data_IF_228604831017
#
_entry.id   IF_228604831017
#
_cell.length_a   1.000
_cell.length_b   1.000
_cell.length_c   1.000
_cell.angle_alpha   90.00
_cell.angle_beta   90.00
_cell.angle_gamma   90.00
#
_symmetry.space_group_name_H-M   'P 1'
#
loop_
_entity.id
_entity.type
_entity.pdbx_description
1 polymer ?
#
# COMPACT_ATOMS: atom_id res chain seq x y z
N UNK A 1 -23.21 18.80 15.02
CA UNK A 1 -23.62 18.94 13.34
C UNK A 1 -24.40 17.21 13.02
N UNK A 2 -25.27 16.64 12.03
CA UNK A 2 -25.86 15.59 11.62
C UNK A 2 -24.48 14.87 12.13
N UNK A 3 -24.11 14.10 12.83
CA UNK A 3 -22.94 12.63 12.41
C UNK A 3 -23.64 11.54 11.21
N UNK A 4 -24.51 11.62 10.32
CA UNK A 4 -25.07 10.58 9.54
C UNK A 4 -24.12 11.30 8.29
N UNK A 5 -23.84 12.49 8.31
CA UNK A 5 -23.32 13.21 7.18
C UNK A 5 -22.06 13.95 7.69
N UNK A 6 -21.25 13.19 8.51
CA UNK A 6 -19.82 13.40 8.63
C UNK A 6 -19.30 12.74 7.62
N UNK A 7 -18.33 13.82 7.24
CA UNK A 7 -17.38 13.50 5.89
C UNK A 7 -15.83 12.58 6.52
N UNK A 8 -15.88 12.46 7.95
CA UNK A 8 -15.05 12.41 7.66
C UNK A 8 -14.58 11.42 8.75
N UNK A 9 -13.89 10.52 8.30
CA UNK A 9 -13.65 8.90 8.53
C UNK A 9 -12.68 8.25 9.19
N UNK A 10 -11.93 8.43 9.81
CA UNK A 10 -10.96 7.86 10.60
C UNK A 10 -10.68 6.19 10.73
N UNK A 11 -11.05 5.64 10.46
CA UNK A 11 -11.08 4.08 10.02
C UNK A 11 -10.07 3.82 9.31
N UNK A 12 -9.39 2.07 9.72
CA UNK A 12 -8.35 1.71 8.95
C UNK A 12 -8.92 1.51 7.56
N UNK A 13 -7.84 1.63 6.45
CA UNK A 13 -7.56 1.51 5.17
C UNK A 13 -9.13 2.48 4.40
N UNK A 14 -10.05 2.77 5.24
CA UNK A 14 -11.15 3.54 4.84
C UNK A 14 -10.21 5.16 3.75
N UNK A 15 -10.98 5.54 2.36
CA UNK A 15 -10.63 6.17 1.65
C UNK A 15 -10.81 7.37 2.18
N UNK A 16 -10.19 8.74 1.82
CA UNK A 16 -10.53 9.84 2.67
C UNK A 16 -11.21 10.65 1.80
N UNK A 17 -11.86 11.19 2.26
CA UNK A 17 -13.49 11.83 1.48
C UNK A 17 -12.10 13.05 0.52
N UNK A 18 -11.31 13.39 1.28
CA UNK A 18 -9.88 14.47 0.24
C UNK A 18 -9.27 13.56 0.63
N UNK A 19 -8.60 12.95 -0.96
CA UNK A 19 -7.01 12.83 -1.35
C UNK A 19 -6.52 13.60 -1.17
N UNK A 20 -5.68 14.67 -0.54
CA UNK A 20 -4.12 15.69 -0.67
C UNK A 20 -3.24 15.48 -0.77
N UNK A 21 -2.01 16.28 -1.48
CA UNK A 21 -0.72 16.34 -1.34
C UNK A 21 -0.36 14.65 -1.65
N UNK A 22 -0.53 13.85 -2.49
CA UNK A 22 -0.21 12.68 -2.87
C UNK A 22 -0.36 12.57 -4.60
N UNK A 23 -0.11 13.44 -5.32
CA UNK A 23 -0.50 13.77 -6.76
C UNK A 23 0.59 13.30 -7.11
N UNK A 24 1.79 13.55 -6.67
CA UNK A 24 3.33 13.22 -7.62
C UNK A 24 3.26 11.47 -7.51
N UNK A 25 2.37 10.79 -6.46
CA UNK A 25 2.85 10.09 -6.62
C UNK A 25 2.14 8.99 -7.08
N UNK A 26 0.73 9.28 -7.24
CA UNK A 26 -0.44 8.80 -8.21
C UNK A 26 0.07 9.61 -9.80
N UNK A 27 0.88 10.33 -9.92
CA UNK A 27 0.93 10.48 -11.22
C UNK A 27 2.33 9.62 -11.21
N UNK A 28 3.39 9.56 -11.12
CA UNK A 28 4.37 8.56 -10.88
C UNK A 28 4.03 6.85 -11.33
N UNK A 29 3.21 6.40 -10.53
CA UNK A 29 2.28 4.92 -10.59
C UNK A 29 1.81 4.82 -12.32
N UNK A 30 0.84 6.29 -12.55
CA UNK A 30 -0.06 6.74 -13.81
C UNK A 30 1.22 6.47 -15.16
N UNK A 31 2.38 7.28 -14.67
CA UNK A 31 2.91 7.13 -16.30
C UNK A 31 3.88 5.68 -16.27
N UNK A 32 4.17 5.12 -14.89
CA UNK A 32 5.17 3.74 -15.25
C UNK A 32 4.20 2.56 -15.87
N UNK A 33 2.84 3.11 -15.29
CA UNK A 33 1.62 1.51 -15.95
C UNK A 33 1.62 2.44 -17.57
N UNK A 34 1.80 2.95 -18.17
CA UNK A 34 1.61 3.69 -19.15
C UNK A 34 3.01 3.23 -20.14
N UNK A 35 4.26 3.85 -19.68
CA UNK A 35 5.54 3.29 -19.98
C UNK A 35 5.40 1.69 -20.31
N UNK A 36 5.07 1.12 -19.23
CA UNK A 36 5.25 -0.61 -19.62
C UNK A 36 3.95 -1.04 -20.32
N UNK A 37 3.40 -0.11 -20.21
CA UNK A 37 1.78 -0.76 -21.57
C UNK A 37 2.64 -0.36 -22.66
N UNK A 38 3.23 0.33 -23.11
CA UNK A 38 4.34 0.88 -24.41
C UNK A 38 5.39 0.14 -24.73
N UNK A 39 5.53 -1.53 -23.44
CA UNK A 39 6.79 -1.81 -23.72
C UNK A 39 8.02 -1.14 -23.15
N UNK A 40 7.70 -0.41 -22.26
CA UNK A 40 8.68 0.83 -22.43
C UNK A 40 9.61 0.06 -20.96
N UNK A 41 10.78 0.36 -20.24
CA UNK A 41 11.00 0.08 -18.83
C UNK A 41 10.72 1.50 -17.78
N UNK A 42 10.40 0.74 -16.92
CA UNK A 42 9.97 1.68 -15.62
C UNK A 42 9.86 0.66 -14.55
N UNK A 43 9.95 1.78 -13.12
CA UNK A 43 10.50 1.23 -11.97
C UNK A 43 8.94 0.80 -11.24
N UNK A 44 9.95 -0.26 -10.25
CA UNK A 44 8.79 -0.60 -8.71
C UNK A 44 8.41 0.52 -8.00
N UNK A 45 7.37 0.53 -7.55
CA UNK A 45 7.69 1.40 -6.29
C UNK A 45 7.45 1.30 -4.96
N UNK A 46 8.47 2.01 -4.14
CA UNK A 46 8.18 1.67 -2.83
C UNK A 46 8.16 2.58 -1.88
N UNK A 47 6.73 2.60 -1.27
CA UNK A 47 6.09 3.80 0.17
C UNK A 47 6.70 3.48 0.96
N UNK A 48 7.80 4.62 1.47
CA UNK A 48 7.72 4.27 2.91
C UNK A 48 7.37 5.59 4.18
N UNK A 49 6.91 5.29 4.86
CA UNK A 49 6.41 6.17 5.93
C UNK A 49 5.96 5.42 7.28
N UNK A 50 5.48 6.54 8.08
CA UNK A 50 4.84 6.32 9.46
C UNK A 50 3.51 5.64 9.31
N UNK A 51 3.33 5.26 10.16
CA UNK A 51 1.64 4.38 10.50
C UNK A 51 1.07 5.36 10.32
N UNK A 52 -0.53 5.45 9.56
CA UNK A 52 -1.43 6.63 9.67
C UNK A 52 -1.04 7.67 8.81
N UNK A 53 0.31 7.66 8.37
CA UNK A 53 0.36 8.78 7.06
C UNK A 53 -0.20 8.49 5.74
N UNK A 54 -1.21 7.30 5.42
CA UNK A 54 -2.20 6.89 4.02
C UNK A 54 -1.20 6.07 3.49
N UNK A 55 -0.30 5.33 3.41
CA UNK A 55 0.70 3.98 2.45
C UNK A 55 -0.63 3.31 1.81
N UNK A 56 -1.50 2.60 2.85
CA UNK A 56 -2.35 1.27 2.42
C UNK A 56 -3.30 2.26 1.22
N UNK A 57 -4.29 3.28 1.66
CA UNK A 57 -4.67 4.98 0.58
C UNK A 57 -4.02 4.51 -0.64
N UNK A 58 -2.97 5.14 -0.50
CA UNK A 58 -2.09 5.08 -1.89
C UNK A 58 -1.95 3.95 -2.76
N UNK A 59 -1.68 2.76 -1.94
CA UNK A 59 -1.57 1.31 -2.48
C UNK A 59 -3.01 0.86 -2.99
N UNK A 60 -4.17 1.78 -2.93
CA UNK A 60 -5.59 1.30 -3.64
C UNK A 60 -5.75 2.21 -4.47
N UNK A 61 -5.50 3.25 -4.38
CA UNK A 61 -5.61 4.28 -5.12
C UNK A 61 -5.02 3.99 -6.58
N UNK A 62 -3.60 3.32 -6.61
CA UNK A 62 -2.63 2.81 -7.80
C UNK A 62 -3.01 1.24 -7.82
N UNK A 63 -3.73 0.61 -7.83
CA UNK A 63 -4.79 -0.52 -7.70
C UNK A 63 -6.09 0.20 -8.73
N UNK A 64 -6.57 1.15 -8.15
CA UNK A 64 -7.80 1.90 -8.94
C UNK A 64 -6.78 2.58 -10.24
N UNK A 65 -5.88 3.27 -10.27
CA UNK A 65 -5.06 3.71 -11.55
C UNK A 65 -4.92 2.67 -12.82
N UNK A 66 -4.03 1.50 -11.77
CA UNK A 66 -3.97 0.42 -12.87
C UNK A 66 -4.95 -0.38 -13.63
N UNK A 67 -5.93 -0.22 -12.96
CA UNK A 67 -7.80 -0.91 -13.49
C UNK A 67 -8.13 0.28 -13.95
N UNK A 68 -7.98 1.69 -14.21
CA UNK A 68 -8.24 2.24 -15.49
C UNK A 68 -7.81 2.44 -16.36
N UNK A 69 -6.42 2.11 -16.65
CA UNK A 69 -5.52 1.09 -17.49
C UNK A 69 -5.76 -0.34 -18.14
N UNK A 70 -6.87 -0.84 -17.44
CA UNK A 70 -7.62 -2.54 -17.62
C UNK A 70 -6.25 -3.56 -17.13
N UNK A 71 -5.18 -2.97 -16.41
CA UNK A 71 -4.33 -3.73 -15.81
C UNK A 71 -5.12 -4.61 -14.68
N UNK A 72 -4.38 -6.25 -14.59
CA UNK A 72 -4.54 -6.64 -13.41
C UNK A 72 -4.09 -6.08 -12.37
N UNK A 73 -5.15 -5.82 -11.63
CA UNK A 73 -4.37 -5.45 -9.88
C UNK A 73 -4.52 -6.60 -9.00
N UNK A 74 -3.59 -7.10 -8.03
CA UNK A 74 -3.80 -7.39 -6.80
C UNK A 74 -3.18 -6.98 -5.73
N UNK A 75 -3.90 -7.05 -4.48
CA UNK A 75 -3.36 -6.52 -2.98
C UNK A 75 -3.24 -7.63 -2.49
N UNK A 76 -2.25 -7.30 -1.34
CA UNK A 76 -1.97 -8.45 -0.38
C UNK A 76 -1.33 -7.71 0.80
N UNK A 77 -1.42 -7.95 2.10
CA UNK A 77 -0.43 -7.64 3.22
C UNK A 77 -0.15 -8.53 3.72
N UNK A 78 1.15 -7.82 3.83
CA UNK A 78 2.22 -8.79 4.96
C UNK A 78 1.94 -8.78 6.35
N UNK A 79 2.09 -9.93 6.94
CA UNK A 79 1.89 -10.17 8.30
C UNK A 79 2.75 -11.03 8.64
N UNK A 80 3.24 -10.84 10.29
CA UNK A 80 3.97 -11.72 11.10
C UNK A 80 3.69 -13.04 10.38
N UNK A 81 5.12 -13.90 10.34
CA UNK A 81 5.05 -15.10 9.43
C UNK A 81 4.23 -15.42 7.82
N UNK A 82 4.49 -14.04 7.74
CA UNK A 82 3.69 -13.73 5.70
C UNK A 82 4.22 -14.85 5.03
N UNK A 83 3.82 -15.88 4.59
CA UNK A 83 4.64 -16.70 3.29
C UNK A 83 4.26 -16.17 2.09
N UNK A 84 5.39 -15.49 1.57
CA UNK A 84 5.69 -15.08 0.12
C UNK A 84 5.58 -15.87 -1.11
N UNK A 85 5.56 -17.42 -0.81
CA UNK A 85 5.60 -18.62 -1.78
C UNK A 85 4.34 -18.80 -2.20
N UNK A 86 3.32 -18.86 -0.80
CA UNK A 86 2.08 -19.41 -0.70
C UNK A 86 1.27 -18.35 -1.48
N UNK A 87 1.55 -16.89 -1.33
CA UNK A 87 0.53 -15.95 -1.75
C UNK A 87 0.91 -15.38 -3.19
N UNK A 88 2.23 -15.37 -3.58
CA UNK A 88 2.52 -15.07 -4.86
C UNK A 88 2.16 -15.74 -5.68
N UNK A 89 1.85 -17.32 -5.36
CA UNK A 89 1.12 -18.44 -6.00
C UNK A 89 -0.37 -17.62 -6.48
N UNK A 90 -1.00 -17.17 -5.08
CA UNK A 90 -2.14 -17.17 -5.18
C UNK A 90 -2.55 -15.56 -6.08
N UNK A 91 -1.99 -14.93 -5.90
CA UNK A 91 -1.89 -13.80 -6.94
C UNK A 91 -1.69 -14.09 -8.21
N UNK A 92 -0.84 -14.78 -8.34
CA UNK A 92 -0.26 -15.11 -9.80
C UNK A 92 -1.32 -15.94 -10.78
N UNK A 93 -2.32 -16.83 -9.77
CA UNK A 93 -3.53 -17.34 -10.21
C UNK A 93 -4.52 -16.71 -9.92
N UNK A 94 -5.01 -15.47 -9.82
CA UNK A 94 -5.97 -14.72 -9.97
C UNK A 94 -5.72 -14.00 -11.00
N UNK A 95 -4.39 -13.20 -11.18
CA UNK A 95 -3.95 -12.52 -12.28
C UNK A 95 -4.42 -13.41 -13.74
N UNK A 96 -3.49 -14.54 -13.88
CA UNK A 96 -3.77 -15.43 -15.11
C UNK A 96 -5.09 -15.29 -14.99
N UNK A 97 -6.18 -16.16 -14.43
CA UNK A 97 -7.26 -16.45 -14.84
C UNK A 97 -8.09 -14.61 -15.68
N UNK A 98 -7.78 -13.41 -14.89
CA UNK A 98 -8.55 -12.30 -14.65
C UNK A 98 -8.10 -12.08 -16.14
N UNK A 99 -6.80 -12.04 -16.73
CA UNK A 99 -6.27 -11.85 -17.89
C UNK A 99 -7.01 -12.92 -18.92
N UNK A 100 -7.30 -13.80 -18.73
CA UNK A 100 -8.22 -14.72 -19.77
C UNK A 100 -9.35 -15.13 -19.12
N UNK A 101 -10.42 -14.56 -19.32
CA UNK A 101 -11.59 -14.71 -18.68
C UNK A 101 -12.64 -15.68 -19.69
N UNK A 102 -12.21 -16.28 -21.17
CA UNK A 102 -12.79 -17.09 -22.08
C UNK A 102 -12.99 -18.44 -21.00
N UNK A 103 -14.04 -19.55 -21.46
CA UNK A 103 -14.80 -20.83 -21.67
C UNK A 103 -13.75 -21.80 -22.40
N UNK A 104 -12.64 -21.28 -23.22
CA UNK A 104 -11.83 -21.81 -23.36
C UNK A 104 -10.45 -21.21 -23.28
N UNK A 105 -9.52 -21.98 -22.64
CA UNK A 105 -8.07 -22.13 -22.06
C UNK A 105 -6.91 -21.61 -23.50
N UNK A 106 -6.66 -20.69 -24.05
CA UNK A 106 -5.72 -20.15 -24.91
C UNK A 106 -4.28 -21.15 -24.47
N UNK A 107 -3.65 -21.39 -25.61
CA UNK A 107 -2.18 -22.35 -25.25
C UNK A 107 -1.29 -21.36 -24.38
N UNK A 108 -1.09 -20.21 -24.32
CA UNK A 108 -0.15 -19.11 -23.67
C UNK A 108 -1.12 -19.51 -22.28
N UNK A 109 -2.40 -18.89 -21.92
CA UNK A 109 -2.57 -19.18 -20.66
C UNK A 109 -2.32 -20.72 -20.25
N UNK A 110 -2.62 -21.74 -21.39
CA UNK A 110 -2.19 -23.22 -20.42
C UNK A 110 -1.08 -23.10 -19.96
N UNK A 111 0.08 -22.27 -20.51
CA UNK A 111 1.72 -22.51 -20.58
C UNK A 111 1.65 -21.94 -19.17
N UNK A 112 1.19 -20.89 -18.71
CA UNK A 112 1.32 -19.38 -17.94
C UNK A 112 0.51 -20.65 -16.33
N UNK A 113 -0.49 -21.15 -16.59
CA UNK A 113 -1.18 -22.50 -15.45
C UNK A 113 -0.17 -23.69 -15.42
N UNK A 114 0.73 -23.76 -16.62
CA UNK A 114 1.63 -24.83 -16.51
C UNK A 114 2.88 -24.62 -15.32
N UNK A 115 3.46 -23.18 -15.68
CA UNK A 115 4.66 -22.78 -14.86
C UNK A 115 4.03 -22.53 -13.67
N UNK A 116 2.94 -21.68 -13.23
CA UNK A 116 2.02 -21.81 -11.85
C UNK A 116 1.60 -23.43 -11.29
N UNK A 117 2.00 -24.68 -11.69
CA UNK A 117 1.63 -25.64 -11.19
C UNK A 117 2.82 -26.22 -10.85
N UNK A 118 3.85 -25.94 -11.83
CA UNK A 118 4.90 -26.62 -11.55
C UNK A 118 5.66 -25.70 -10.36
N UNK A 119 5.71 -24.57 -10.08
CA UNK A 119 6.15 -24.17 -8.85
C UNK A 119 5.11 -24.09 -7.51
N UNK A 120 3.79 -24.47 -7.73
CA UNK A 120 2.80 -25.17 -6.33
C UNK A 120 3.53 -26.62 -6.13
N UNK A 121 4.01 -27.44 -7.24
CA UNK A 121 4.34 -28.78 -6.56
C UNK A 121 5.78 -28.56 -6.30
N UNK A 122 6.65 -27.92 -6.46
CA UNK A 122 8.04 -27.53 -5.58
C UNK A 122 7.53 -27.11 -4.76
N UNK A 123 6.60 -26.30 -4.32
CA UNK A 123 7.24 -25.72 -3.16
C UNK A 123 5.71 -25.97 -2.06
N UNK A 124 5.45 -27.13 -2.20
CA UNK A 124 4.44 -28.11 -1.66
C UNK A 124 3.13 -27.08 -0.97
N UNK A 125 2.91 -26.29 -2.07
CA UNK A 125 1.99 -25.51 -1.81
C UNK A 125 0.52 -26.01 -2.07
N UNK A 126 -0.78 -25.55 -1.21
CA UNK A 126 -2.25 -26.50 -1.98
C UNK A 126 -2.76 -25.98 -3.32
N UNK A 127 -2.98 -27.26 -3.69
CA UNK A 127 -3.63 -27.32 -4.75
C UNK A 127 -4.87 -25.99 -4.94
N UNK A 128 -4.66 -25.38 -6.15
CA UNK A 128 -5.37 -24.35 -6.47
C UNK A 128 -6.94 -25.17 -7.14
N UNK A 129 -7.68 -25.45 -6.61
CA UNK A 129 -8.84 -26.18 -7.32
C UNK A 129 -9.49 -25.51 -8.61
N UNK A 130 -10.10 -26.50 -9.56
CA UNK A 130 -10.82 -26.07 -10.73
C UNK A 130 -9.24 -26.61 -12.10
N UNK A 131 -9.77 -25.42 -12.82
CA UNK A 131 -9.03 -25.65 -14.46
C UNK A 131 -7.62 -25.68 -13.91
N UNK A 132 -6.82 -25.53 -12.65
CA UNK A 132 -5.56 -25.23 -12.59
C UNK A 132 -4.97 -26.60 -12.14
N UNK A 133 -6.09 -27.89 -11.78
CA UNK A 133 -5.91 -28.73 -10.85
C UNK A 133 -5.55 -29.97 -12.16
N UNK A 134 -6.19 -29.43 -13.27
CA UNK A 134 -6.14 -30.51 -14.41
C UNK A 134 -5.15 -30.31 -15.43
N UNK A 135 -3.93 -29.38 -15.29
CA UNK A 135 -2.67 -28.73 -16.23
C UNK A 135 -1.73 -29.43 -15.42
N UNK A 136 -0.95 -30.30 -16.23
CA UNK A 136 0.16 -31.01 -16.04
C UNK A 136 1.55 -29.70 -15.57
N UNK A 137 2.65 -30.07 -14.43
CA UNK A 137 3.32 -28.52 -14.29
C UNK A 137 3.95 -28.83 -15.64
N UNK A 138 4.39 -28.08 -16.10
CA UNK A 138 5.80 -27.21 -17.34
C UNK A 138 7.09 -27.96 -16.26
N UNK A 139 7.82 -28.87 -16.21
CA UNK A 139 9.01 -29.47 -15.69
C UNK A 139 10.10 -28.30 -16.38
N UNK A 140 11.18 -28.10 -15.18
CA UNK A 140 12.65 -27.16 -15.82
C UNK A 140 11.92 -25.52 -15.59
N UNK A 141 10.46 -25.39 -15.35
CA UNK A 141 10.12 -23.94 -14.98
C UNK A 141 9.34 -24.01 -13.78
N UNK A 142 10.22 -22.55 -12.75
CA UNK A 142 9.64 -22.29 -11.80
C UNK A 142 9.90 -23.60 -10.61
N UNK A 143 11.03 -24.34 -10.84
CA UNK A 143 10.62 -25.77 -10.22
C UNK A 143 11.89 -25.83 -9.52
N UNK A 144 13.15 -25.14 -9.49
CA UNK A 144 14.52 -25.37 -9.06
C UNK A 144 14.59 -25.70 -8.28
N UNK A 145 13.50 -24.93 -7.00
CA UNK A 145 14.14 -25.19 -5.61
C UNK A 145 14.62 -24.00 -5.07
N UNK A 146 14.90 -22.71 -5.77
CA UNK A 146 15.75 -21.58 -5.46
C UNK A 146 14.26 -20.73 -5.94
N UNK A 147 14.03 -20.10 -5.12
CA UNK A 147 12.70 -18.96 -4.78
C UNK A 147 12.65 -18.17 -5.50
N UNK A 148 14.19 -17.44 -6.00
CA UNK A 148 14.33 -16.26 -6.49
C UNK A 148 14.22 -16.38 -8.23
N UNK A 149 14.76 -17.62 -8.73
CA UNK A 149 14.78 -18.05 -9.85
C UNK A 149 13.80 -18.41 -10.42
N UNK A 150 12.23 -19.53 -9.34
CA UNK A 150 11.08 -20.27 -9.53
C UNK A 150 10.43 -18.60 -9.30
N UNK A 151 10.26 -18.15 -8.68
CA UNK A 151 9.67 -16.75 -8.60
C UNK A 151 9.94 -15.82 -10.01
N UNK A 152 10.70 -15.74 -10.40
CA UNK A 152 11.24 -15.08 -11.86
C UNK A 152 10.58 -15.58 -12.45
N UNK A 153 10.80 -17.06 -12.91
CA UNK A 153 10.12 -18.00 -13.96
C UNK A 153 8.62 -17.61 -14.13
N UNK A 154 7.74 -17.94 -13.00
CA UNK A 154 6.39 -17.09 -12.58
C UNK A 154 6.10 -16.15 -12.97
N UNK A 155 6.84 -15.05 -13.02
CA UNK A 155 6.70 -13.55 -12.35
C UNK A 155 6.80 -13.04 -14.30
N UNK A 156 7.92 -13.74 -14.90
CA UNK A 156 8.26 -13.88 -16.58
C UNK A 156 7.10 -14.25 -17.36
N UNK A 157 6.73 -15.35 -16.90
CA UNK A 157 5.52 -16.06 -17.77
C UNK A 157 4.25 -15.36 -17.28
N UNK A 158 3.85 -14.73 -16.53
CA UNK A 158 2.78 -14.04 -16.36
C UNK A 158 2.93 -12.55 -16.78
N UNK A 159 4.24 -11.77 -16.55
CA UNK A 159 4.59 -10.64 -17.25
C UNK A 159 4.03 -11.05 -18.88
N UNK A 160 4.62 -11.83 -19.69
CA UNK A 160 4.49 -12.53 -21.36
C UNK A 160 2.81 -12.50 -21.46
N UNK A 161 2.32 -13.39 -20.44
CA UNK A 161 0.98 -13.74 -20.68
C UNK A 161 0.48 -12.26 -20.44
N UNK A 162 0.28 -10.99 -19.69
CA UNK A 162 -0.01 -9.93 -19.73
C UNK A 162 0.11 -9.16 -21.32
N UNK A 163 1.32 -9.01 -21.67
CA UNK A 163 1.62 -8.69 -23.02
C UNK A 163 0.68 -9.15 -23.67
N UNK A 164 0.93 -10.62 -24.18
CA UNK A 164 -0.08 -11.03 -24.96
C UNK A 164 -1.43 -10.56 -25.32
N UNK A 165 -1.88 -10.20 -24.03
CA UNK A 165 -3.35 -9.67 -23.94
C UNK A 165 -3.62 -7.93 -24.05
N UNK A 166 -2.19 -7.73 -24.75
CA UNK A 166 -2.21 -5.93 -24.00
C UNK A 166 -2.48 -5.29 -22.85
N UNK A 167 -1.92 -5.97 -21.44
CA UNK A 167 -2.62 -5.79 -20.13
C UNK A 167 -1.55 -5.93 -19.76
N UNK A 168 -1.51 -5.34 -18.47
CA UNK A 168 -0.69 -5.73 -17.38
C UNK A 168 -0.48 -5.84 -15.77
N UNK A 169 0.13 -6.42 -15.40
CA UNK A 169 -0.25 -6.83 -13.60
C UNK A 169 0.41 -5.72 -12.94
N UNK A 170 -0.13 -5.36 -11.75
CA UNK A 170 0.07 -4.81 -11.12
C UNK A 170 -0.02 -5.68 -9.65
N UNK A 171 0.77 -5.51 -8.38
CA UNK A 171 0.73 -6.26 -7.44
C UNK A 171 0.65 -5.16 -6.12
N UNK A 172 -0.18 -4.98 -5.03
CA UNK A 172 0.26 -4.19 -4.23
C UNK A 172 0.75 -4.82 -2.91
N UNK A 173 1.72 -4.56 -2.28
CA UNK A 173 2.05 -5.41 -0.96
C UNK A 173 2.42 -4.33 0.18
N UNK A 174 1.35 -4.72 1.47
CA UNK A 174 1.56 -3.67 1.95
C UNK A 174 2.39 -4.48 3.26
N UNK A 175 2.90 -3.37 4.18
CA UNK A 175 3.88 -4.20 5.57
C UNK A 175 4.65 -4.94 5.33
N UNK A 176 5.66 -4.47 4.12
CA UNK A 176 6.61 -5.12 3.70
C UNK A 176 7.49 -5.18 4.45
N UNK A 177 7.77 -4.55 5.18
CA UNK A 177 9.17 -4.82 6.60
C UNK A 177 8.52 -6.12 7.24
N UNK A 178 7.09 -6.83 7.08
CA UNK A 178 7.57 -8.05 7.85
C UNK A 178 7.63 -9.24 7.17
N UNK A 179 8.25 -8.91 5.87
CA UNK A 179 9.14 -9.87 5.15
C UNK A 179 10.54 -10.11 5.38
N UNK A 180 11.13 -11.30 5.62
CA UNK A 180 12.21 -11.84 6.03
C UNK A 180 13.17 -11.12 4.74
N UNK A 181 14.56 -11.02 5.30
CA UNK A 181 15.89 -10.74 4.08
C UNK A 181 15.78 -11.76 3.02
N UNK A 182 15.60 -12.68 3.00
CA UNK A 182 15.57 -13.79 1.95
C UNK A 182 14.53 -14.01 1.15
N UNK A 183 13.76 -13.89 1.50
CA UNK A 183 12.19 -13.58 0.76
C UNK A 183 11.97 -12.31 0.18
N UNK A 184 12.64 -11.05 0.62
CA UNK A 184 12.69 -9.92 0.20
C UNK A 184 13.59 -10.00 -1.06
N UNK A 185 14.32 -10.71 -0.84
CA UNK A 185 15.70 -10.80 -1.68
C UNK A 185 15.47 -11.43 -3.18
N UNK A 186 14.46 -12.82 -2.77
CA UNK A 186 13.83 -13.56 -4.24
C UNK A 186 12.82 -12.47 -5.21
N UNK A 187 12.13 -11.88 -4.13
CA UNK A 187 10.84 -10.71 -4.77
C UNK A 187 12.25 -9.54 -5.69
N UNK A 188 12.75 -8.85 -5.30
CA UNK A 188 13.44 -7.87 -6.10
C UNK A 188 14.31 -8.60 -7.29
N UNK A 189 15.21 -10.16 -6.66
CA UNK A 189 15.56 -10.58 -8.21
C UNK A 189 14.68 -11.02 -9.55
N UNK A 190 13.58 -11.38 -8.74
CA UNK A 190 12.00 -11.66 -9.94
C UNK A 190 12.08 -10.37 -10.29
N UNK A 191 11.47 -9.94 -9.72
CA UNK A 191 11.76 -8.13 -10.74
C UNK A 191 12.29 -7.60 -11.32
N UNK A 192 14.02 -8.38 -11.20
CA UNK A 192 14.92 -7.00 -11.23
C UNK A 192 14.98 -8.72 -13.10
N UNK A 193 14.70 -9.70 -12.96
CA UNK A 193 14.36 -10.45 -14.47
C UNK A 193 13.31 -9.98 -15.09
N UNK A 194 11.99 -9.51 -14.62
CA UNK A 194 11.04 -8.71 -15.22
C UNK A 194 11.22 -7.33 -16.06
N UNK A 195 12.05 -7.16 -15.36
CA UNK A 195 12.61 -5.65 -15.69
C UNK A 195 13.26 -5.27 -16.71
N UNK A 196 14.39 -6.55 -17.34
CA UNK A 196 15.45 -6.99 -18.20
C UNK A 196 14.71 -7.19 -19.24
N UNK A 197 13.76 -8.00 -19.45
CA UNK A 197 12.48 -7.92 -20.30
C UNK A 197 11.68 -7.09 -20.72
N UNK A 198 11.37 -6.01 -20.22
CA UNK A 198 10.54 -5.20 -20.19
C UNK A 198 9.07 -5.87 -20.10
N UNK A 199 9.04 -6.64 -19.31
CA UNK A 199 7.41 -6.95 -19.58
C UNK A 199 6.77 -6.43 -18.17
N UNK A 200 5.50 -6.14 -18.68
CA UNK A 200 4.21 -5.17 -17.99
C UNK A 200 3.49 -5.83 -16.76
N UNK A 201 4.47 -5.87 -15.78
CA UNK A 201 4.87 -6.64 -14.49
C UNK A 201 5.26 -5.82 -13.62
N UNK A 202 4.51 -5.07 -12.50
CA UNK A 202 5.41 -4.22 -11.43
C UNK A 202 4.64 -4.63 -10.24
N UNK A 203 5.48 -3.80 -8.90
CA UNK A 203 5.07 -4.18 -7.67
C UNK A 203 5.43 -2.86 -7.18
N UNK A 204 4.05 -2.59 -6.66
CA UNK A 204 4.20 -1.49 -5.55
C UNK A 204 3.88 -1.54 -3.98
N UNK A 205 5.08 -1.24 -3.00
CA UNK A 205 5.54 -1.82 -1.87
C UNK A 205 4.94 -0.61 -1.01
N UNK A 206 4.47 -0.57 0.07
CA UNK A 206 4.35 -0.06 1.01
C UNK A 206 5.09 -0.57 3.13
N UNK A 207 5.32 0.59 3.56
CA UNK A 207 5.93 -0.25 4.98
C UNK A 207 6.97 0.65 5.87
N UNK A 208 7.20 0.43 7.26
CA UNK A 208 7.69 1.46 7.73
C UNK A 208 9.28 1.91 7.16
N UNK A 209 9.76 3.36 7.90
CA UNK A 209 11.01 3.23 7.55
C UNK A 209 12.33 2.49 7.47
N UNK A 210 12.32 1.19 8.22
CA UNK A 210 13.13 0.15 8.33
C UNK A 210 13.06 -0.68 6.91
N UNK A 211 11.79 -0.49 6.30
CA UNK A 211 12.07 -1.26 5.07
C UNK A 211 13.37 -0.66 4.23
N UNK A 212 13.70 0.46 3.87
CA UNK A 212 14.67 0.96 3.40
C UNK A 212 16.04 0.42 3.53
N UNK A 213 15.80 0.22 4.88
CA UNK A 213 17.76 -0.61 5.18
C UNK A 213 17.57 -2.20 4.69
N UNK A 214 16.36 -2.67 5.52
CA UNK A 214 15.80 -3.94 4.66
C UNK A 214 16.08 -4.41 3.37
N UNK A 215 15.82 -3.64 2.44
CA UNK A 215 15.89 -3.44 1.25
C UNK A 215 17.19 -3.77 0.45
N UNK A 216 18.23 -2.67 1.22
CA UNK A 216 19.34 -2.53 0.77
C UNK A 216 20.40 -3.69 1.53
N UNK A 217 19.55 -3.92 2.12
CA UNK A 217 20.73 -5.41 2.30
C UNK A 217 20.11 -6.54 2.08
N UNK A 218 19.00 -6.55 1.64
CA UNK A 218 18.41 -7.48 0.84
C UNK A 218 19.20 -7.87 -0.57
N UNK A 219 19.08 -6.56 -1.17
CA UNK A 219 20.01 -6.85 -3.05
C UNK A 219 20.64 -5.37 -2.88
N UNK A 220 22.01 -5.03 -3.44
CA UNK A 220 22.78 -3.63 -3.33
C UNK A 220 22.17 -3.26 -4.66
N UNK A 221 21.34 -3.73 -5.25
CA UNK A 221 20.88 -2.85 -7.08
C UNK A 221 19.63 -2.79 -6.72
N UNK A 222 18.93 -3.50 -5.08
CA UNK A 222 17.51 -2.66 -5.08
C UNK A 222 17.24 -1.06 -5.96
N UNK A 223 18.30 -0.17 -5.21
CA UNK A 223 18.01 1.38 -5.41
C UNK A 223 17.43 1.38 -7.35
N UNK A 224 18.31 0.39 -7.66
CA UNK A 224 17.39 0.62 -9.54
C UNK A 224 16.60 0.05 -10.05
N UNK A 225 15.64 -0.49 -8.92
CA UNK A 225 14.71 -1.22 -9.41
C UNK A 225 13.15 -0.60 -8.93
N UNK A 226 13.69 -0.05 -7.94
CA UNK A 226 12.57 1.12 -6.75
C UNK A 226 12.93 2.90 -7.17
N UNK A 227 11.51 2.63 -7.26
CA UNK A 227 11.31 3.95 -7.03
C UNK A 227 10.81 4.06 -5.41
N UNK A 228 11.78 4.50 -4.37
CA UNK A 228 10.97 5.00 -3.31
C UNK A 228 10.87 6.68 -3.04
N UNK A 229 9.60 6.44 -2.08
CA UNK A 229 9.06 7.73 -1.71
C UNK A 229 8.65 7.57 -0.49
N UNK A 230 9.06 8.37 0.33
CA UNK A 230 8.97 8.91 1.64
C UNK A 230 7.14 9.88 1.63
N UNK A 231 6.81 8.91 2.57
CA UNK A 231 5.28 9.45 2.89
C UNK A 231 5.20 10.07 3.97
N UNK A 232 5.43 11.33 4.13
CA UNK A 232 4.74 12.00 5.52
C UNK A 232 3.80 12.93 5.93
N UNK A 233 3.65 13.32 6.92
CA UNK A 233 2.42 14.53 7.11
C UNK A 233 2.04 15.60 5.76
N UNK A 234 0.98 15.81 5.91
CA UNK A 234 0.47 16.73 5.19
C UNK A 234 1.27 18.44 5.40
N UNK A 235 1.56 19.26 4.10
CA UNK A 235 1.90 20.19 4.88
C UNK A 235 0.52 21.12 5.05
N UNK A 236 0.91 22.55 5.43
CA UNK A 236 -0.30 23.67 5.53
C UNK A 236 -1.59 23.29 4.88
N UNK A 237 -1.36 23.35 3.51
CA UNK A 237 -2.03 23.72 2.49
C UNK A 237 -3.06 22.67 2.22
N UNK A 238 -2.07 21.06 2.55
CA UNK A 238 -3.06 19.90 1.77
C UNK A 238 -3.76 19.62 3.03
N UNK A 239 -3.19 20.26 4.58
CA UNK A 239 -3.59 19.40 5.21
C UNK A 239 -5.44 20.29 5.65
N UNK A 240 -4.93 21.62 5.16
CA UNK A 240 -6.31 22.42 5.34
C UNK A 240 -7.47 22.19 4.35
N UNK A 241 -6.73 21.36 2.96
CA UNK A 241 -7.31 20.70 1.92
C UNK A 241 -8.10 19.42 2.16
N UNK A 242 -7.51 18.69 3.37
CA UNK A 242 -8.07 17.81 3.43
C UNK A 242 -9.27 17.99 4.70
N UNK A 243 -9.66 18.73 5.70
CA UNK A 243 -10.26 19.34 6.51
C UNK A 243 -11.68 20.02 5.86
N UNK A 244 -11.13 21.06 5.13
CA UNK A 244 -12.01 21.86 4.33
C UNK A 244 -12.54 21.61 3.18
N UNK A 245 -11.72 20.83 2.26
CA UNK A 245 -12.72 20.50 0.69
C UNK A 245 -14.22 19.12 1.16
N UNK A 246 -13.91 18.25 2.15
CA UNK A 246 -15.01 17.22 2.40
C UNK A 246 -16.41 18.07 3.46
N UNK A 247 -15.90 18.97 4.19
CA UNK A 247 -17.28 19.94 4.86
C UNK A 247 -17.73 20.57 3.95
N UNK A 248 -16.98 21.53 2.96
CA UNK A 248 -18.15 22.33 2.32
C UNK A 248 -18.39 21.59 1.12
N UNK A 249 -18.02 20.59 0.68
CA UNK A 249 -19.28 19.49 0.38
C UNK A 249 -20.28 19.50 0.98
N UNK A 250 -20.36 19.31 1.90
CA UNK A 250 -21.66 18.97 3.03
C UNK A 250 -22.55 20.21 3.35
N UNK A 251 -21.80 21.24 2.93
CA UNK A 251 -22.44 23.08 3.16
C UNK A 251 -21.96 23.48 4.57
N UNK A 252 -20.83 22.86 5.11
CA UNK A 252 -20.50 23.43 6.44
C UNK A 252 -18.59 24.05 5.92
N UNK A 253 -18.11 24.77 6.41
CA UNK A 253 -17.26 26.27 6.62
C UNK A 253 -16.34 25.52 7.57
N UNK A 254 -15.22 25.89 7.50
CA UNK A 254 -14.36 25.92 8.80
C UNK A 254 -13.55 27.21 8.82
N UNK A 255 -13.99 27.85 9.99
CA UNK A 255 -13.28 29.25 10.53
C UNK A 255 -11.51 29.05 9.77
N UNK A 256 -11.14 30.30 9.57
CA UNK A 256 -9.30 30.22 9.50
C UNK A 256 -8.73 29.67 10.55
N UNK A 257 -9.11 30.18 12.00
CA UNK A 257 -9.05 30.17 13.27
C UNK A 257 -9.07 28.67 13.53
N UNK A 258 -9.71 27.94 13.08
CA UNK A 258 -10.09 26.48 13.45
C UNK A 258 -9.51 25.81 12.59
N UNK A 259 -9.27 25.51 11.27
CA UNK A 259 -8.44 25.17 10.67
C UNK A 259 -6.88 25.18 11.04
N UNK A 260 -6.27 26.31 11.72
CA UNK A 260 -4.90 26.34 12.22
C UNK A 260 -5.21 25.74 13.72
N UNK A 261 -6.08 25.69 14.20
CA UNK A 261 -5.79 25.07 15.47
C UNK A 261 -5.99 23.93 15.26
N UNK A 262 -6.38 23.07 14.74
CA UNK A 262 -6.54 21.63 14.20
C UNK A 262 -5.39 20.98 13.42
N UNK A 263 -4.60 21.93 12.47
CA UNK A 263 -3.76 21.97 12.06
C UNK A 263 -2.22 21.51 13.24
N UNK A 264 -2.48 22.89 13.96
CA UNK A 264 -1.61 22.90 14.85
C UNK A 264 -1.52 21.70 15.88
N UNK A 265 -2.83 21.09 16.14
CA UNK A 265 -2.94 19.98 16.79
C UNK A 265 -2.19 18.54 16.37
N UNK A 266 -2.30 18.68 15.25
CA UNK A 266 -2.48 17.29 14.36
C UNK A 266 -0.75 17.19 13.68
N UNK A 267 -0.33 18.20 13.82
CA UNK A 267 1.07 18.88 12.76
C UNK A 267 0.65 18.52 11.25
N UNK A 268 -0.03 18.14 11.14
CA UNK A 268 -1.08 17.84 9.77
C UNK A 268 -1.07 16.39 9.27
N UNK A 269 -0.24 15.78 10.75
CA UNK A 269 -0.94 14.24 10.32
C UNK A 269 -2.14 13.52 9.97
N UNK A 270 -2.23 12.86 8.71
CA UNK A 270 -3.36 12.33 7.98
C UNK A 270 -4.30 11.76 8.90
N UNK A 271 -4.68 10.54 9.87
CA UNK A 271 -4.59 9.78 10.68
C UNK A 271 -5.57 11.21 11.90
N UNK A 272 -4.73 11.55 12.07
CA UNK A 272 -5.04 13.12 13.31
C UNK A 272 -5.92 13.65 12.88
N UNK A 273 -5.72 14.24 11.60
CA UNK A 273 -6.59 15.03 10.79
C UNK A 273 -8.00 14.75 10.53
N UNK A 274 -8.30 13.51 9.83
CA UNK A 274 -9.57 12.55 10.25
C UNK A 274 -10.15 12.46 11.71
N UNK A 275 -9.24 11.98 12.83
CA UNK A 275 -9.63 11.81 14.33
C UNK A 275 -10.61 13.64 14.65
N UNK A 276 -9.62 14.27 14.22
CA UNK A 276 -10.36 15.76 14.78
C UNK A 276 -11.28 16.49 13.81
N UNK A 277 -11.26 16.26 13.04
CA UNK A 277 -12.22 16.28 11.92
C UNK A 277 -13.61 15.75 12.28
N UNK A 278 -13.76 14.53 12.67
CA UNK A 278 -14.81 13.67 12.86
C UNK A 278 -15.67 14.24 14.19
N UNK A 279 -14.37 14.10 15.37
CA UNK A 279 -14.91 14.62 16.52
C UNK A 279 -15.37 16.12 16.11
N UNK A 280 -14.64 17.30 16.23
CA UNK A 280 -15.42 18.64 15.69
C UNK A 280 -16.20 18.65 14.85
N UNK A 281 -17.02 17.64 14.09
CA UNK A 281 -18.29 17.73 13.33
C UNK A 281 -18.93 17.35 14.23
N UNK A 282 -18.91 16.25 14.90
CA UNK A 282 -19.71 15.79 15.84
C UNK A 282 -20.44 16.72 17.04
N UNK A 283 -19.40 17.71 17.68
CA UNK A 283 -19.36 18.65 18.46
C UNK A 283 -19.59 19.81 18.10
N UNK A 284 -19.80 20.38 16.87
CA UNK A 284 -20.12 21.63 16.63
C UNK A 284 -21.62 21.84 16.70
N UNK A 285 -21.98 22.85 17.06
CA UNK A 285 -23.62 22.92 17.03
C UNK A 285 -23.94 22.89 15.58
N UNK A 286 -23.00 23.49 14.87
CA UNK A 286 -23.54 23.52 13.42
C UNK A 286 -24.71 24.89 13.40
N UNK A 287 -24.92 25.39 12.09
CA UNK A 287 -25.37 24.33 10.98
C UNK A 287 -24.82 24.53 9.70
N UNK A 288 -23.60 25.46 9.88
CA UNK A 288 -23.42 25.61 8.70
C UNK A 288 -21.74 26.45 8.75
N UNK A 289 -21.45 26.18 9.88
CA UNK A 289 -19.68 26.62 10.56
C UNK A 289 -19.19 25.72 11.04
N UNK A 290 -17.78 25.61 11.13
CA UNK A 290 -16.76 25.19 12.60
C UNK A 290 -15.91 26.16 12.73
N UNK A 291 -16.24 26.31 14.16
CA UNK A 291 -15.30 27.59 15.16
C UNK A 291 -14.03 27.14 15.57
N UNK A 292 -13.12 27.98 15.94
CA UNK A 292 -11.69 27.77 16.54
C UNK A 292 -12.28 26.94 18.33
N UNK A 293 -13.04 27.29 18.76
CA UNK A 293 -13.63 26.86 20.05
C UNK A 293 -14.81 25.65 20.19
N UNK A 294 -15.08 24.77 19.02
CA UNK A 294 -15.31 23.85 18.76
C UNK A 294 -14.49 22.88 18.07
N UNK A 295 -13.45 23.31 17.89
CA UNK A 295 -12.08 22.58 17.98
C UNK A 295 -11.42 21.88 19.47
N UNK A 296 -11.44 23.21 20.24
CA UNK A 296 -11.21 23.18 21.61
C UNK A 296 -11.69 22.26 22.08
N UNK A 297 -13.01 22.15 21.92
CA UNK A 297 -13.90 21.45 22.88
C UNK A 297 -13.69 19.78 22.24
N UNK A 298 -13.28 20.07 21.05
CA UNK A 298 -13.32 18.73 20.46
C UNK A 298 -12.01 17.58 20.72
N UNK A 299 -10.87 18.54 21.14
CA UNK A 299 -9.63 18.27 20.89
C UNK A 299 -9.38 17.01 22.36
N UNK A 300 -9.73 17.25 23.29
CA UNK A 300 -9.69 16.00 24.38
C UNK A 300 -10.22 14.95 23.47
N UNK A 301 -11.33 14.77 23.33
CA UNK A 301 -11.90 14.18 22.96
C UNK A 301 -11.13 12.85 21.29
N UNK A 302 -10.74 13.68 21.24
CA UNK A 302 -10.09 13.40 19.66
C UNK A 302 -8.58 12.67 20.45
N UNK A 303 -8.11 13.28 21.20
CA UNK A 303 -6.40 13.15 22.12
C UNK A 303 -7.06 11.67 22.96
N UNK A 304 -7.96 11.60 23.50
CA UNK A 304 -8.13 10.11 23.98
C UNK A 304 -8.63 8.72 23.51
N UNK A 305 -9.24 9.54 22.25
CA UNK A 305 -9.72 8.09 21.14
C UNK A 305 -8.12 8.37 20.80
N UNK A 306 -7.13 9.03 20.07
CA UNK A 306 -6.14 8.62 19.66
C UNK A 306 -5.32 7.66 20.74
N UNK A 307 -5.09 8.08 21.97
CA UNK A 307 -4.35 7.56 22.76
C UNK A 307 -4.84 5.81 23.13
N UNK A 308 -5.76 6.16 23.53
CA UNK A 308 -6.79 4.73 23.48
C UNK A 308 -6.62 3.58 22.62
N UNK A 309 -7.05 4.09 21.01
CA UNK A 309 -6.72 3.37 20.08
C UNK A 309 -5.72 3.15 18.57
N UNK A 310 -4.66 4.12 19.30
CA UNK A 310 -3.72 4.38 18.26
C UNK A 310 -2.48 4.21 19.08
N UNK A 311 -2.21 4.76 20.07
CA UNK A 311 -1.05 5.23 21.02
C UNK A 311 -0.67 3.75 22.25
N UNK A 312 -1.85 3.69 22.96
CA UNK A 312 -2.09 2.57 23.95
C UNK A 312 -1.81 1.20 23.18
N UNK A 313 -2.06 0.70 22.32
CA UNK A 313 -1.76 -0.58 21.56
C UNK A 313 -0.20 -0.60 21.07
N UNK A 314 0.57 -0.16 20.80
CA UNK A 314 1.64 0.29 20.45
C UNK A 314 2.60 0.28 21.77
N UNK A 315 2.27 1.02 22.87
CA UNK A 315 2.81 1.19 23.63
C UNK A 315 3.16 -0.43 24.51
N UNK A 316 1.64 -1.16 24.56
CA UNK A 316 1.48 -2.29 25.29
C UNK A 316 2.17 -3.48 24.36
N UNK A 317 2.84 -3.03 23.46
CA UNK A 317 3.36 -4.26 22.44
C UNK A 317 5.40 -4.09 22.72
N UNK A 318 5.34 -2.59 23.44
CA UNK A 318 7.12 -2.59 23.41
C UNK A 318 7.52 -3.45 24.54
N UNK A 319 8.76 -3.40 24.30
CA UNK A 319 9.61 -4.32 25.31
C UNK A 319 9.58 -3.15 26.74
N UNK A 320 10.30 -3.68 27.62
CA UNK A 320 10.46 -2.83 28.76
C UNK A 320 11.65 -1.91 28.67
N UNK A 321 12.77 -2.08 27.98
CA UNK A 321 13.62 -1.30 27.42
C UNK A 321 13.31 -0.07 26.55
N UNK A 322 12.51 -0.62 25.68
CA UNK A 322 12.32 0.46 24.95
C UNK A 322 10.82 1.66 25.35
N UNK A 323 10.27 0.58 26.29
CA UNK A 323 9.51 1.96 26.79
C UNK A 323 10.02 2.78 28.09
N UNK A 324 11.23 2.56 28.43
CA UNK A 324 12.43 2.92 29.31
C UNK A 324 12.97 4.21 27.99
N UNK A 325 13.26 3.97 27.32
CA UNK A 325 13.65 4.92 25.91
C UNK A 325 12.67 5.92 25.73
N UNK A 326 11.60 5.39 25.33
CA UNK A 326 10.62 6.13 25.39
C UNK A 326 10.32 7.88 26.37
N UNK A 327 10.42 6.97 27.66
CA UNK A 327 10.35 7.94 28.48
C UNK A 327 11.20 8.80 28.83
N UNK A 328 12.62 8.04 28.36
CA UNK A 328 13.99 8.88 28.34
C UNK A 328 14.04 10.24 27.33
N UNK A 329 13.48 10.00 26.45
CA UNK A 329 13.16 10.75 25.42
C UNK A 329 11.73 12.29 25.54
N UNK A 330 10.68 11.60 26.13
CA UNK A 330 9.46 12.43 26.23
C UNK A 330 10.15 13.31 27.29
N UNK A 331 11.05 12.71 28.32
CA UNK A 331 11.67 14.02 29.50
C UNK A 331 12.49 14.95 28.81
N UNK A 332 13.23 14.55 27.42
CA UNK A 332 14.57 15.87 26.75
C UNK A 332 13.20 16.82 25.76
N UNK A 333 11.67 16.79 25.88
CA UNK A 333 11.12 17.64 25.27
C UNK A 333 11.21 17.22 23.65
N UNK A 334 10.93 18.35 22.62
CA UNK A 334 10.73 18.15 21.50
C UNK A 334 12.49 18.84 20.97
N UNK A 335 12.76 18.11 20.14
CA UNK A 335 14.06 18.61 19.64
C UNK A 335 14.64 17.60 18.82
N UNK A 336 15.91 17.56 18.05
CA UNK A 336 16.79 16.48 17.70
C UNK A 336 17.56 16.28 19.05
N UNK A 337 17.42 15.30 19.62
CA UNK A 337 18.87 14.56 21.12
C UNK A 337 19.53 13.67 20.35
#
# INVERSE_FOLDING_TARGET
>A
MDPVRNPYNPGAVARPPALVGRDEELQSLDVAVQRLGMGRHDRSILLSGLRGVGKTVLLQEFGRIAQGHQWVHRHVEATEGFDLTKEMALLARDAILRLSPGKRIAENTRRALAVLRAFQVRWDLPEAGGVVAEIDPLLGWADSGRLDNDLGDLFAELGQLARDHQRGVLFTIDEMQCLDKDRLGALITALHRVSQVQLPLIVAGAGLPSLLALVGEARSYAERLFAFRTINSLIQEEATAALAVPSRQEGVEWQPAALDAAIEATKGYPYFLQEIGKHTWELAPGPDRITAEDVEIALPLATERLDSGFFRVRVDRTTSAERDYLKAMASLGLGPH
#
